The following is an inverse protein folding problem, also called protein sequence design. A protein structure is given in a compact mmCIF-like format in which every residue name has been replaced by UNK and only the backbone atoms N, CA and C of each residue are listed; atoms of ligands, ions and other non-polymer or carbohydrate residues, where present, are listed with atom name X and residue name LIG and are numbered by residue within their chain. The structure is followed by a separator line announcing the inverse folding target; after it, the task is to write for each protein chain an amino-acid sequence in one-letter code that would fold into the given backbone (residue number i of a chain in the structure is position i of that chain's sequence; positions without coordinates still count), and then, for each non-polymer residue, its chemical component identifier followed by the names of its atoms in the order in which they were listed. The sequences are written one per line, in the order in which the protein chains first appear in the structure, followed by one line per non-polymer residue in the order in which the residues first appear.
data_IF_179352679396
#
_entry.id   IF_179352679396
#
_cell.length_a   1.000
_cell.length_b   1.000
_cell.length_c   1.000
_cell.angle_alpha   90.00
_cell.angle_beta   90.00
_cell.angle_gamma   90.00
#
_symmetry.space_group_name_H-M   'P 1'
#
loop_
_entity.id
_entity.type
_entity.pdbx_description
1 polymer ?
#
# COMPACT_ATOMS: atom_id res chain seq x y z
N UNK A 1 8.89 -12.76 -77.91
CA UNK A 1 8.94 -14.64 -78.35
C UNK A 1 7.69 -14.86 -77.29
N UNK A 2 6.82 -15.31 -78.26
CA UNK A 2 5.53 -15.57 -77.86
C UNK A 2 5.11 -16.88 -77.27
N UNK A 3 4.50 -17.68 -76.69
CA UNK A 3 3.34 -18.54 -76.79
C UNK A 3 2.37 -18.64 -75.01
N UNK A 4 1.10 -17.46 -75.74
CA UNK A 4 -0.28 -17.85 -76.34
C UNK A 4 -0.48 -19.32 -76.04
N UNK A 5 -2.16 -19.24 -75.69
CA UNK A 5 -3.18 -20.11 -75.44
C UNK A 5 -3.96 -20.58 -73.96
N UNK A 6 -4.47 -20.12 -73.39
CA UNK A 6 -6.36 -19.83 -73.93
C UNK A 6 -7.63 -20.89 -73.88
N UNK A 7 -8.22 -21.18 -72.83
CA UNK A 7 -9.12 -21.66 -73.15
C UNK A 7 -10.37 -21.39 -71.90
N UNK A 8 -11.38 -20.28 -72.38
CA UNK A 8 -12.62 -20.27 -73.06
C UNK A 8 -14.03 -20.81 -72.21
N UNK A 9 -14.93 -20.56 -72.60
CA UNK A 9 -16.37 -20.66 -71.68
C UNK A 9 -16.71 -19.85 -70.17
N UNK A 10 -17.28 -18.90 -70.25
CA UNK A 10 -19.28 -18.52 -71.17
C UNK A 10 -20.06 -18.82 -70.36
N UNK A 11 -20.61 -17.30 -70.03
CA UNK A 11 -22.17 -16.80 -69.51
C UNK A 11 -23.36 -17.62 -69.63
N UNK A 12 -24.24 -17.43 -68.44
CA UNK A 12 -25.39 -16.94 -68.13
C UNK A 12 -25.99 -17.11 -67.20
N UNK A 13 -26.82 -15.48 -66.68
CA UNK A 13 -27.50 -14.93 -66.95
C UNK A 13 -28.68 -15.50 -67.05
N UNK A 14 -29.39 -14.09 -65.89
CA UNK A 14 -31.34 -13.86 -65.45
C UNK A 14 -31.64 -13.59 -64.22
N UNK A 15 -31.77 -12.23 -63.89
CA UNK A 15 -32.81 -11.68 -64.29
C UNK A 15 -34.12 -11.81 -63.45
N UNK A 16 -34.69 -11.24 -62.57
CA UNK A 16 -35.79 -9.98 -62.77
C UNK A 16 -36.26 -9.78 -61.31
N UNK A 17 -36.88 -8.30 -61.10
CA UNK A 17 -37.42 -7.47 -60.69
C UNK A 17 -37.21 -6.86 -59.03
N UNK A 18 -37.45 -5.73 -58.61
CA UNK A 18 -37.90 -4.45 -59.48
C UNK A 18 -38.16 -3.59 -58.20
N UNK A 19 -37.86 -2.41 -58.72
CA UNK A 19 -38.18 -0.93 -58.06
C UNK A 19 -38.04 -0.65 -56.63
N UNK A 20 -37.32 0.89 -56.06
CA UNK A 20 -37.39 1.86 -56.79
C UNK A 20 -37.17 2.36 -55.88
N UNK A 21 -36.49 3.65 -55.94
CA UNK A 21 -36.79 5.17 -55.32
C UNK A 21 -35.32 5.74 -54.10
N UNK A 22 -34.70 6.50 -54.51
CA UNK A 22 -34.48 7.46 -53.53
C UNK A 22 -32.93 6.99 -52.31
N UNK A 23 -32.04 8.07 -52.44
CA UNK A 23 -31.26 8.53 -51.46
C UNK A 23 -30.77 7.50 -50.66
N UNK A 24 -29.41 7.16 -50.44
CA UNK A 24 -28.56 6.71 -49.16
C UNK A 24 -28.13 8.11 -48.56
N UNK A 25 -28.00 9.09 -47.96
CA UNK A 25 -28.94 8.59 -46.64
C UNK A 25 -28.06 8.00 -45.75
N UNK A 26 -27.63 9.06 -45.10
CA UNK A 26 -26.37 8.33 -43.36
C UNK A 26 -26.75 7.37 -42.97
N UNK A 27 -25.23 6.19 -43.42
CA UNK A 27 -25.69 5.00 -42.29
C UNK A 27 -25.85 5.33 -41.12
N UNK A 28 -26.97 4.80 -40.13
CA UNK A 28 -27.24 4.88 -38.95
C UNK A 28 -26.36 4.59 -37.88
N UNK A 29 -26.16 4.68 -37.10
CA UNK A 29 -25.29 4.19 -35.39
C UNK A 29 -26.39 3.37 -34.61
N UNK A 30 -25.98 2.50 -35.26
CA UNK A 30 -27.02 0.94 -34.55
C UNK A 30 -26.83 1.27 -33.03
N UNK A 31 -28.03 1.50 -32.50
CA UNK A 31 -28.30 1.73 -30.56
C UNK A 31 -27.80 0.23 -30.42
N UNK A 32 -26.61 -0.05 -29.66
CA UNK A 32 -26.49 -0.95 -29.17
C UNK A 32 -27.48 -1.28 -28.04
N UNK A 33 -27.45 -2.49 -27.33
CA UNK A 33 -28.94 -2.81 -26.23
C UNK A 33 -28.69 -1.63 -24.79
N UNK A 34 -29.72 -1.60 -24.65
CA UNK A 34 -30.06 -0.68 -23.69
C UNK A 34 -29.74 -1.82 -22.76
N UNK A 35 -28.29 -1.52 -22.36
CA UNK A 35 -27.87 -2.31 -20.76
C UNK A 35 -29.03 -1.92 -19.36
N UNK A 36 -29.94 -2.98 -19.25
CA UNK A 36 -30.93 -2.88 -18.22
C UNK A 36 -29.77 -2.85 -17.10
N UNK A 37 -29.61 -2.29 -15.65
CA UNK A 37 -29.00 -2.26 -14.33
C UNK A 37 -28.56 -3.89 -14.35
N UNK A 38 -27.41 -3.74 -14.10
CA UNK A 38 -27.31 -5.66 -13.86
C UNK A 38 -26.15 -5.31 -12.32
N UNK A 39 -26.07 -6.54 -11.97
CA UNK A 39 -26.24 -6.53 -10.35
C UNK A 39 -24.31 -6.11 -10.16
N UNK A 40 -23.57 -5.19 -9.01
CA UNK A 40 -22.39 -5.24 -9.10
C UNK A 40 -21.90 -6.68 -8.77
N UNK A 41 -20.99 -7.55 -9.63
CA UNK A 41 -20.16 -8.78 -9.47
C UNK A 41 -19.70 -9.01 -8.38
N UNK A 42 -19.55 -9.14 -7.63
CA UNK A 42 -18.30 -9.38 -6.70
C UNK A 42 -17.12 -10.46 -6.73
N UNK A 43 -15.81 -9.93 -7.80
CA UNK A 43 -14.76 -10.72 -8.02
C UNK A 43 -13.65 -10.30 -8.82
N UNK A 44 -13.91 -8.82 -9.52
CA UNK A 44 -12.48 -8.64 -10.38
C UNK A 44 -11.90 -7.01 -10.15
N UNK A 45 -11.08 -7.02 -10.05
CA UNK A 45 -10.14 -5.95 -10.37
C UNK A 45 -10.84 -4.78 -11.60
N UNK A 46 -11.22 -3.65 -10.98
CA UNK A 46 -11.83 -3.07 -12.06
C UNK A 46 -11.29 -3.05 -13.53
N UNK A 47 -11.49 -3.21 -14.83
CA UNK A 47 -11.05 -3.30 -15.98
C UNK A 47 -11.01 -1.69 -16.22
N UNK A 48 -9.63 -0.97 -16.16
CA UNK A 48 -9.93 0.53 -16.55
C UNK A 48 -9.09 0.80 -17.97
N UNK A 49 -9.80 1.76 -18.53
CA UNK A 49 -9.21 2.25 -19.87
C UNK A 49 -9.63 3.34 -20.37
N UNK A 50 -9.51 4.38 -21.38
CA UNK A 50 -9.84 5.46 -22.13
C UNK A 50 -11.08 5.35 -22.91
N UNK A 51 -11.66 5.76 -22.22
CA UNK A 51 -13.14 5.88 -22.54
C UNK A 51 -13.92 7.21 -22.85
N UNK A 52 -15.27 7.42 -23.57
CA UNK A 52 -15.93 8.28 -23.64
C UNK A 52 -17.49 8.52 -22.69
N UNK A 53 -17.45 9.14 -22.04
CA UNK A 53 -16.86 10.03 -21.04
C UNK A 53 -15.93 9.47 -20.62
N UNK A 54 -14.37 10.12 -19.48
CA UNK A 54 -13.46 9.61 -18.96
C UNK A 54 -14.21 8.81 -17.73
N UNK A 55 -13.67 7.48 -17.62
CA UNK A 55 -13.63 7.17 -16.51
C UNK A 55 -13.24 7.81 -15.56
N UNK A 56 -13.98 7.80 -14.53
CA UNK A 56 -13.83 8.72 -13.07
C UNK A 56 -13.89 7.39 -11.69
N UNK A 57 -13.07 7.77 -10.59
CA UNK A 57 -13.54 7.00 -9.25
C UNK A 57 -12.21 6.51 -8.53
N UNK A 58 -12.38 6.10 -7.28
CA UNK A 58 -11.35 5.70 -6.33
C UNK A 58 -10.24 5.00 -7.05
N UNK A 59 -10.62 3.98 -7.68
CA UNK A 59 -10.06 3.04 -8.37
C UNK A 59 -8.67 3.39 -9.05
N UNK A 60 -9.21 4.50 -10.02
CA UNK A 60 -8.04 5.52 -11.14
C UNK A 60 -7.47 5.87 -10.19
N UNK A 61 -7.97 6.66 -9.32
CA UNK A 61 -7.22 7.39 -8.16
C UNK A 61 -5.84 6.47 -8.05
N UNK A 62 -6.17 5.51 -7.24
CA UNK A 62 -5.41 4.30 -6.70
C UNK A 62 -3.93 4.12 -7.67
N UNK A 63 -4.49 3.55 -8.73
CA UNK A 63 -4.00 3.83 -9.97
C UNK A 63 -3.07 4.62 -10.24
N UNK A 64 -3.16 5.79 -10.48
CA UNK A 64 -2.53 7.00 -10.73
C UNK A 64 -1.45 7.18 -9.49
N UNK A 65 -2.13 7.09 -7.92
CA UNK A 65 -0.83 7.58 -6.91
C UNK A 65 0.05 6.50 -7.11
N UNK A 66 -0.25 4.82 -6.92
CA UNK A 66 0.32 4.15 -7.05
C UNK A 66 1.66 4.02 -8.24
N UNK A 67 1.24 4.70 -9.46
CA UNK A 67 1.84 5.14 -10.35
C UNK A 67 3.11 5.77 -10.41
N UNK A 68 2.48 6.77 -10.13
CA UNK A 68 3.44 8.60 -8.88
C UNK A 68 4.43 7.36 -7.64
N UNK A 69 4.43 6.63 -7.08
CA UNK A 69 5.28 6.19 -5.98
C UNK A 69 5.99 5.27 -7.10
N UNK A 70 5.71 4.69 -7.86
CA UNK A 70 6.37 4.08 -9.01
C UNK A 70 7.28 4.55 -9.37
N UNK A 71 7.01 6.43 -9.39
CA UNK A 71 8.09 7.39 -10.00
C UNK A 71 7.56 7.62 -11.63
N UNK A 72 6.67 7.23 -11.70
CA UNK A 72 5.84 7.87 -13.15
C UNK A 72 5.06 9.11 -12.76
N UNK A 73 5.25 9.84 -13.26
CA UNK A 73 4.86 11.28 -13.51
C UNK A 73 3.60 11.58 -14.13
N UNK A 74 2.25 11.64 -13.41
CA UNK A 74 1.21 11.91 -13.77
C UNK A 74 0.31 12.42 -12.59
N UNK A 75 -0.70 13.33 -12.78
CA UNK A 75 -1.85 14.05 -12.08
C UNK A 75 -2.64 12.74 -11.55
N UNK A 76 -2.80 13.26 -10.33
CA UNK A 76 -3.83 12.08 -9.24
C UNK A 76 -4.45 12.65 -8.98
N UNK A 77 -5.74 12.69 -10.05
CA UNK A 77 -6.81 13.73 -9.93
C UNK A 77 -8.35 12.13 -9.68
N UNK A 78 -8.02 11.08 -9.96
CA UNK A 78 -8.88 10.20 -10.06
C UNK A 78 -9.76 10.22 -11.29
N UNK A 79 -9.28 10.59 -12.81
CA UNK A 79 -9.89 10.73 -13.62
C UNK A 79 -8.64 9.65 -15.02
N UNK A 80 -9.44 9.10 -15.73
CA UNK A 80 -8.62 7.99 -16.39
C UNK A 80 -8.36 8.81 -18.01
N UNK A 81 -7.56 10.06 -17.69
CA UNK A 81 -7.15 11.10 -18.78
C UNK A 81 -5.78 10.33 -19.83
N UNK A 82 -6.03 10.40 -20.62
CA UNK A 82 -5.12 10.40 -22.03
C UNK A 82 -3.48 10.76 -20.94
N UNK A 83 -3.04 10.95 -20.40
CA UNK A 83 -2.14 11.27 -19.39
C UNK A 83 -1.89 10.24 -18.66
N UNK A 84 -3.10 9.48 -17.84
CA UNK A 84 -3.04 8.11 -16.98
C UNK A 84 -3.30 6.92 -17.74
N UNK A 85 -3.52 7.05 -19.24
CA UNK A 85 -3.50 6.21 -20.08
C UNK A 85 -1.56 5.84 -20.47
N UNK A 86 -1.20 7.32 -21.30
CA UNK A 86 0.50 6.84 -21.41
C UNK A 86 1.12 5.81 -20.17
N UNK A 87 0.84 6.33 -19.00
CA UNK A 87 1.51 6.05 -18.08
C UNK A 87 1.24 4.56 -17.65
N UNK A 88 0.20 4.39 -17.80
CA UNK A 88 -0.08 3.01 -17.55
C UNK A 88 0.58 1.77 -18.52
N UNK A 89 0.17 2.41 -20.29
CA UNK A 89 1.15 1.37 -20.90
C UNK A 89 3.02 1.81 -20.97
N UNK A 90 3.27 2.88 -20.06
CA UNK A 90 4.95 2.97 -20.06
C UNK A 90 4.87 1.49 -18.46
N UNK A 91 3.93 1.76 -17.86
CA UNK A 91 3.91 0.71 -16.41
C UNK A 91 4.37 -0.63 -17.16
N UNK A 92 2.66 -1.10 -18.13
CA UNK A 92 2.68 -2.54 -18.63
C UNK A 92 4.15 -2.87 -19.74
N UNK A 93 4.34 -2.02 -20.42
CA UNK A 93 5.83 -2.06 -21.16
C UNK A 93 7.20 -2.67 -19.93
N UNK A 94 7.49 -1.40 -18.95
CA UNK A 94 8.13 -2.21 -18.10
C UNK A 94 8.48 -3.36 -17.29
N UNK A 95 7.37 -3.81 -16.76
CA UNK A 95 6.94 -4.72 -16.48
C UNK A 95 6.91 -6.43 -17.44
N UNK A 96 7.02 -5.97 -18.42
CA UNK A 96 7.28 -7.03 -19.65
C UNK A 96 5.73 -7.32 -20.40
N UNK A 97 4.25 -6.68 -19.81
CA UNK A 97 2.97 -6.74 -20.18
C UNK A 97 2.89 -6.52 -21.72
N UNK A 98 1.92 -6.90 -22.16
CA UNK A 98 1.07 -6.41 -23.31
C UNK A 98 1.16 -5.09 -23.43
N UNK A 99 1.51 -4.11 -24.21
CA UNK A 99 1.81 -2.78 -24.51
C UNK A 99 0.33 -2.57 -24.57
N UNK A 100 -0.39 -2.85 -23.61
CA UNK A 100 -2.20 -2.02 -23.39
C UNK A 100 -2.53 -0.80 -22.20
N UNK A 101 -2.86 0.05 -22.88
CA UNK A 101 -2.87 1.06 -22.14
C UNK A 101 -4.59 0.59 -21.12
N UNK A 102 -5.26 -0.47 -21.09
CA UNK A 102 -5.99 -1.49 -20.45
C UNK A 102 -5.83 -2.15 -19.27
N UNK A 103 -5.92 -1.56 -18.00
CA UNK A 103 -5.88 -1.77 -16.61
C UNK A 103 -6.53 -3.00 -16.58
N UNK A 104 -6.12 -4.15 -16.36
CA UNK A 104 -6.67 -5.57 -16.06
C UNK A 104 -6.02 -5.90 -14.93
N UNK A 105 -6.65 -7.49 -14.38
CA UNK A 105 -5.80 -8.08 -13.39
C UNK A 105 -4.59 -8.63 -13.46
N UNK A 106 -4.26 -8.32 -14.76
CA UNK A 106 -2.74 -8.78 -15.08
C UNK A 106 -1.80 -7.46 -15.14
N UNK A 107 -2.31 -6.09 -14.67
CA UNK A 107 -1.69 -4.88 -14.64
C UNK A 107 -1.77 -4.82 -13.28
N UNK A 108 -2.95 -4.73 -12.57
CA UNK A 108 -3.21 -5.05 -11.14
C UNK A 108 -2.48 -5.80 -10.60
N UNK A 109 -1.92 -7.11 -10.71
CA UNK A 109 -1.11 -7.78 -10.29
C UNK A 109 0.45 -7.41 -9.91
N UNK A 110 1.32 -7.03 -10.83
CA UNK A 110 2.01 -6.16 -10.50
C UNK A 110 2.40 -4.73 -10.02
N UNK A 111 1.08 -3.87 -10.45
CA UNK A 111 1.58 -3.02 -9.67
C UNK A 111 1.52 -2.35 -8.03
N UNK A 112 0.51 -3.96 -7.70
CA UNK A 112 -0.24 -3.71 -6.68
C UNK A 112 1.28 -5.06 -5.58
N UNK A 113 1.78 -6.18 -6.33
CA UNK A 113 2.92 -6.99 -5.85
C UNK A 113 4.06 -6.29 -5.40
N UNK A 114 4.13 -6.74 -4.65
CA UNK A 114 5.53 -5.99 -3.51
C UNK A 114 6.82 -7.10 -3.66
N UNK A 115 7.09 -7.70 -4.38
CA UNK A 115 8.35 -8.50 -4.72
C UNK A 115 9.27 -7.75 -4.60
N UNK A 116 9.26 -7.88 -3.41
CA UNK A 116 10.94 -7.01 -3.49
C UNK A 116 12.24 -8.20 -3.55
N UNK A 117 12.30 -7.82 -4.73
CA UNK A 117 14.11 -8.47 -5.54
C UNK A 117 14.35 -8.69 -6.78
N UNK A 118 15.11 -7.57 -7.49
CA UNK A 118 15.74 -7.60 -8.77
C UNK A 118 14.51 -6.96 -9.86
N UNK A 119 14.70 -5.50 -10.48
CA UNK A 119 14.84 -5.11 -11.66
C UNK A 119 15.53 -3.91 -11.59
N UNK A 120 16.86 -4.09 -12.57
CA UNK A 120 18.09 -3.33 -12.75
C UNK A 120 17.40 -1.82 -13.18
N UNK A 121 18.51 -0.69 -12.71
CA UNK A 121 20.11 -0.25 -13.60
C UNK A 121 19.21 -0.22 -15.30
N UNK A 122 18.82 0.81 -15.93
CA UNK A 122 19.14 1.21 -16.81
C UNK A 122 19.09 2.85 -16.52
N UNK A 123 20.02 3.79 -16.82
CA UNK A 123 20.32 5.01 -16.08
C UNK A 123 20.28 5.49 -15.44
N UNK A 124 22.06 5.38 -14.37
CA UNK A 124 23.12 6.43 -14.65
C UNK A 124 24.20 5.66 -14.17
N UNK A 125 25.54 5.91 -14.56
CA UNK A 125 26.49 5.14 -13.99
C UNK A 125 27.03 6.22 -12.73
N UNK A 126 26.15 5.80 -11.85
CA UNK A 126 27.16 6.33 -10.53
C UNK A 126 27.09 5.20 -9.23
N UNK A 127 27.92 4.17 -9.27
CA UNK A 127 27.81 3.04 -8.20
C UNK A 127 27.58 3.78 -6.56
N UNK A 128 25.95 4.15 -6.64
CA UNK A 128 25.63 4.16 -5.17
C UNK A 128 26.06 2.93 -4.21
N UNK A 129 26.76 3.56 -3.28
CA UNK A 129 27.35 2.35 -2.21
C UNK A 129 25.39 1.85 -1.52
N UNK A 130 25.59 0.01 -1.67
CA UNK A 130 24.31 -0.56 -1.14
C UNK A 130 23.90 -0.13 0.38
N UNK A 131 23.37 0.71 0.44
CA UNK A 131 23.03 1.36 2.17
C UNK A 131 22.55 0.05 2.37
N UNK A 132 22.96 -1.02 3.31
CA UNK A 132 22.09 -1.87 4.22
C UNK A 132 21.05 -1.58 4.75
N UNK A 133 20.42 -2.30 4.18
CA UNK A 133 18.81 -2.17 5.12
C UNK A 133 18.58 -2.57 6.87
N UNK A 134 18.97 -1.50 7.81
CA UNK A 134 18.35 -1.57 8.65
C UNK A 134 17.32 -1.57 9.46
N UNK A 135 17.29 -2.53 10.51
CA UNK A 135 15.57 -2.46 11.32
C UNK A 135 16.29 -3.00 12.63
N UNK A 136 15.25 -1.74 13.38
CA UNK A 136 15.56 -2.51 14.96
C UNK A 136 13.57 -2.58 15.25
N UNK A 137 14.19 -3.97 15.89
CA UNK A 137 12.55 -5.25 16.38
C UNK A 137 12.77 -4.74 17.89
N UNK A 138 12.03 -4.23 18.17
CA UNK A 138 11.44 -4.02 19.87
C UNK A 138 10.26 -5.17 20.34
N UNK A 139 10.66 -6.29 21.19
CA UNK A 139 9.38 -6.87 21.45
C UNK A 139 9.22 -6.58 23.22
N UNK A 140 7.97 -6.01 23.18
CA UNK A 140 7.56 -5.26 24.54
C UNK A 140 6.98 -6.22 25.77
N UNK A 141 7.07 -7.98 25.25
CA UNK A 141 6.79 -8.73 26.28
C UNK A 141 8.33 -9.81 26.78
N UNK A 142 9.32 -9.63 26.17
CA UNK A 142 10.96 -9.63 26.53
C UNK A 142 11.53 -8.75 26.95
N UNK A 143 10.73 -7.65 26.71
CA UNK A 143 11.85 -6.25 27.09
C UNK A 143 13.57 -6.13 26.40
N UNK A 144 13.06 -6.54 24.88
CA UNK A 144 14.25 -6.48 24.24
C UNK A 144 14.34 -5.70 22.59
N UNK A 145 15.69 -4.98 22.74
CA UNK A 145 15.54 -4.34 21.30
C UNK A 145 16.92 -4.84 20.66
N UNK A 146 16.49 -5.41 19.47
CA UNK A 146 17.28 -5.68 18.24
C UNK A 146 17.65 -4.81 17.61
N UNK A 147 19.32 -4.73 17.14
CA UNK A 147 19.25 -3.78 16.08
C UNK A 147 19.72 -5.20 14.75
N UNK A 148 18.63 -5.40 13.33
CA UNK A 148 19.29 -5.99 12.46
C UNK A 148 20.04 -5.20 11.45
N UNK A 149 20.88 -5.92 10.58
CA UNK A 149 21.26 -5.25 9.10
C UNK A 149 21.14 -6.46 8.10
N UNK A 150 20.03 -5.95 7.29
CA UNK A 150 20.39 -7.46 6.37
C UNK A 150 19.91 -8.53 6.84
N UNK A 151 19.26 -8.77 7.49
CA UNK A 151 18.24 -10.02 8.77
C UNK A 151 19.47 -10.42 9.51
N UNK A 152 20.57 -9.95 9.94
CA UNK A 152 21.77 -10.47 10.90
C UNK A 152 21.49 -9.62 12.14
N UNK A 153 21.29 -10.08 13.09
CA UNK A 153 21.62 -9.83 14.43
C UNK A 153 23.05 -8.82 14.83
N UNK A 154 22.68 -7.64 14.92
CA UNK A 154 23.92 -6.98 15.14
C UNK A 154 24.27 -6.86 16.76
N UNK A 155 23.01 -6.25 17.24
CA UNK A 155 23.02 -6.23 18.92
C UNK A 155 21.76 -6.43 19.29
N UNK A 156 22.05 -6.51 20.66
CA UNK A 156 20.13 -6.76 21.53
C UNK A 156 20.76 -6.26 22.93
N UNK A 157 19.85 -5.57 23.75
CA UNK A 157 19.45 -4.55 24.41
C UNK A 157 18.35 -4.55 25.51
N UNK A 158 18.62 -5.31 26.57
CA UNK A 158 17.39 -5.06 27.76
C UNK A 158 16.75 -3.80 27.68
N UNK A 159 15.57 -3.35 27.72
CA UNK A 159 15.25 -1.90 27.57
C UNK A 159 13.90 -1.79 28.88
N UNK A 160 13.49 -0.92 29.28
CA UNK A 160 12.09 -0.54 29.88
C UNK A 160 11.47 0.43 29.40
N UNK A 161 9.79 -0.49 28.64
CA UNK A 161 8.73 -0.08 28.01
C UNK A 161 7.51 0.32 28.77
N UNK A 162 6.50 0.81 28.19
CA UNK A 162 5.15 1.42 28.64
C UNK A 162 4.73 0.46 29.51
N UNK A 163 4.41 1.33 30.83
CA UNK A 163 3.43 0.80 31.62
C UNK A 163 2.14 0.20 31.09
N UNK A 164 0.92 -0.27 31.55
CA UNK A 164 -0.43 -1.17 30.86
C UNK A 164 -1.07 -0.46 31.01
N UNK A 165 -0.81 0.81 31.77
CA UNK A 165 -1.66 2.24 31.75
C UNK A 165 -1.39 3.13 30.79
N UNK A 166 0.02 3.36 30.09
CA UNK A 166 0.87 4.00 29.43
C UNK A 166 1.57 2.94 28.01
N UNK A 167 1.09 2.48 27.54
CA UNK A 167 1.99 1.39 26.59
C UNK A 167 2.47 1.64 25.66
N UNK A 168 3.84 1.46 25.26
CA UNK A 168 4.40 1.29 24.15
C UNK A 168 3.61 1.07 22.88
N UNK A 169 3.59 2.02 21.83
CA UNK A 169 3.21 2.14 20.42
C UNK A 169 3.21 1.38 19.66
N UNK A 170 2.22 -0.46 19.67
CA UNK A 170 3.00 -1.05 19.08
C UNK A 170 2.40 -0.78 17.69
N UNK A 171 3.14 -1.25 16.55
CA UNK A 171 3.60 -0.93 15.01
C UNK A 171 5.06 -0.93 14.45
N UNK A 172 4.87 -0.13 13.40
CA UNK A 172 5.80 -0.01 12.35
C UNK A 172 5.79 1.74 12.08
N UNK A 173 7.25 2.15 12.61
CA UNK A 173 7.62 3.43 12.80
C UNK A 173 8.85 3.64 12.48
N UNK A 174 9.44 4.65 12.32
CA UNK A 174 11.08 5.22 11.88
C UNK A 174 11.51 6.54 13.16
N UNK A 175 12.69 6.01 12.75
CA UNK A 175 13.45 7.31 13.41
C UNK A 175 13.11 8.79 12.84
N UNK A 176 12.65 9.66 13.36
CA UNK A 176 12.58 11.03 12.55
C UNK A 176 13.52 11.82 13.12
N UNK A 177 14.15 12.17 14.28
CA UNK A 177 14.93 12.80 15.08
C UNK A 177 15.56 12.00 15.56
N UNK A 178 16.87 12.79 15.85
CA UNK A 178 18.19 12.63 17.27
C UNK A 178 18.51 13.22 17.74
N UNK A 179 18.61 12.76 19.05
CA UNK A 179 19.54 14.34 19.76
C UNK A 179 20.19 13.92 20.98
N UNK A 180 21.19 14.32 21.32
CA UNK A 180 22.00 14.12 22.38
C UNK A 180 21.06 14.37 23.51
N UNK A 181 21.17 15.64 23.93
CA UNK A 181 20.74 16.27 24.94
C UNK A 181 18.81 16.50 25.17
N UNK A 182 17.66 15.58 24.89
CA UNK A 182 16.68 16.18 24.67
C UNK A 182 15.96 16.63 26.13
N UNK A 183 16.68 16.37 27.19
CA UNK A 183 15.56 16.71 28.42
C UNK A 183 16.37 15.96 29.31
N UNK A 184 16.14 16.91 31.09
CA UNK A 184 16.35 16.25 31.86
C UNK A 184 15.98 14.71 32.17
N UNK A 185 15.43 14.10 31.74
CA UNK A 185 14.67 12.87 32.04
C UNK A 185 15.27 12.00 30.93
N UNK A 186 15.36 12.09 30.29
CA UNK A 186 15.94 11.26 28.66
C UNK A 186 17.36 10.93 28.41
N UNK A 187 17.80 10.72 29.79
CA UNK A 187 19.21 10.66 29.47
C UNK A 187 20.43 11.35 28.55
N UNK A 188 21.14 10.54 28.17
CA UNK A 188 22.17 11.02 27.11
C UNK A 188 22.38 11.21 25.64
N UNK A 189 20.97 10.55 24.91
CA UNK A 189 20.98 10.10 23.52
C UNK A 189 19.33 10.18 23.88
N UNK A 190 18.68 10.66 22.22
CA UNK A 190 16.84 10.61 22.22
C UNK A 190 16.88 10.20 20.73
N UNK A 191 15.98 9.11 20.34
CA UNK A 191 15.74 8.42 19.02
C UNK A 191 13.90 8.46 19.29
N UNK A 192 13.93 10.08 18.08
CA UNK A 192 12.50 10.11 18.40
C UNK A 192 11.82 9.43 16.96
N UNK A 193 10.82 9.04 17.33
CA UNK A 193 9.40 8.05 16.47
C UNK A 193 8.53 8.63 15.63
N UNK A 194 7.65 8.28 14.63
CA UNK A 194 6.82 8.70 13.86
C UNK A 194 5.57 8.51 14.51
N UNK A 195 5.55 8.65 15.62
CA UNK A 195 3.73 7.57 16.12
C UNK A 195 2.90 9.22 16.12
N UNK A 196 2.00 9.36 15.26
CA UNK A 196 0.75 9.94 14.92
C UNK A 196 0.00 10.50 16.26
N UNK A 197 -0.18 10.08 17.38
CA UNK A 197 -0.89 10.47 18.41
C UNK A 197 -0.24 11.01 19.75
N UNK A 198 1.19 11.18 19.72
CA UNK A 198 2.28 11.30 20.43
C UNK A 198 3.73 11.78 19.99
N UNK A 199 4.24 11.93 21.74
CA UNK A 199 5.45 11.68 21.06
C UNK A 199 6.41 10.49 21.96
N UNK A 200 6.94 9.68 21.10
CA UNK A 200 7.67 8.44 21.62
C UNK A 200 8.90 8.53 21.04
N UNK A 201 9.95 7.73 21.87
CA UNK A 201 11.30 7.94 22.06
C UNK A 201 11.78 6.84 21.96
N UNK A 202 13.30 6.00 21.37
CA UNK A 202 13.92 5.11 22.43
C UNK A 202 15.19 6.21 22.81
N UNK A 203 15.34 6.16 24.01
CA UNK A 203 16.78 7.16 24.66
C UNK A 203 16.59 6.52 25.93
N UNK A 204 17.82 7.33 26.60
CA UNK A 204 18.55 7.00 27.92
C UNK A 204 17.93 6.65 28.71
N UNK A 205 18.49 6.94 29.95
CA UNK A 205 17.69 7.19 31.36
C UNK A 205 18.53 7.26 32.97
N UNK A 206 18.26 8.34 32.98
CA UNK A 206 18.47 8.84 34.81
C UNK A 206 17.84 7.59 36.19
N UNK A 207 17.54 6.64 35.67
CA UNK A 207 16.73 5.88 36.89
C UNK A 207 16.88 4.63 36.27
N UNK A 208 18.63 3.97 35.83
CA UNK A 208 18.82 3.17 35.52
C UNK A 208 18.32 1.40 35.77
N UNK A 209 17.97 1.68 37.33
CA UNK A 209 17.09 0.43 37.68
C UNK A 209 15.76 0.08 37.12
N UNK A 210 15.21 1.17 36.63
CA UNK A 210 14.03 0.89 35.41
C UNK A 210 14.23 -0.10 34.68
N UNK A 211 15.68 -0.25 33.55
CA UNK A 211 15.38 -1.02 32.79
C UNK A 211 15.28 -2.42 33.14
N UNK A 212 14.71 -3.13 31.87
CA UNK A 212 14.27 -4.06 32.19
C UNK A 212 12.81 -4.65 32.89
N UNK A 213 12.16 -3.21 32.95
CA UNK A 213 10.50 -3.30 33.60
C UNK A 213 9.80 -2.35 32.84
N UNK A 214 8.70 -2.40 32.94
CA UNK A 214 7.71 -2.23 32.54
C UNK A 214 7.16 -0.22 33.50
N UNK A 215 8.22 0.80 32.93
CA UNK A 215 8.19 1.62 33.89
C UNK A 215 8.30 3.19 33.41
N UNK A 216 7.74 3.26 32.14
CA UNK A 216 7.77 4.11 31.20
C UNK A 216 6.28 4.79 31.17
N UNK A 217 6.40 6.01 30.21
CA UNK A 217 4.95 5.84 29.56
C UNK A 217 4.64 5.84 28.39
N UNK A 218 5.18 5.42 27.91
CA UNK A 218 5.09 4.37 26.47
C UNK A 218 6.81 4.23 25.50
N UNK A 219 7.32 5.32 26.01
CA UNK A 219 8.72 5.64 25.38
C UNK A 219 9.85 4.43 25.75
N UNK A 220 10.87 4.36 25.21
CA UNK A 220 11.76 2.88 24.91
C UNK A 220 12.99 3.36 26.00
N UNK A 221 13.29 3.14 27.08
CA UNK A 221 14.05 3.25 27.97
C UNK A 221 15.59 2.48 27.45
N UNK A 222 16.62 2.92 27.49
CA UNK A 222 17.89 2.40 27.56
C UNK A 222 18.94 2.81 28.83
N UNK A 223 19.96 2.26 28.42
CA UNK A 223 21.04 2.87 29.48
C UNK A 223 22.14 3.26 28.80
N UNK A 224 22.21 4.50 29.05
CA UNK A 224 23.20 5.48 29.07
C UNK A 224 24.00 5.34 27.42
N UNK A 225 24.71 4.28 27.96
CA UNK A 225 26.09 3.59 27.37
C UNK A 225 25.61 2.83 26.15
N UNK A 226 24.47 2.38 26.38
CA UNK A 226 23.95 1.01 25.45
C UNK A 226 23.04 2.11 24.45
N UNK A 227 22.53 2.94 24.83
CA UNK A 227 21.93 4.38 23.83
C UNK A 227 22.96 5.11 22.70
N UNK A 228 24.09 5.27 23.54
CA UNK A 228 25.19 6.06 22.91
C UNK A 228 25.50 5.02 21.88
N UNK A 229 25.86 3.76 22.24
CA UNK A 229 26.05 3.02 20.91
C UNK A 229 25.33 2.82 19.97
N UNK A 230 23.54 2.28 19.82
CA UNK A 230 22.40 2.57 19.06
C UNK A 230 22.51 3.49 18.37
N UNK A 231 22.32 5.21 18.89
CA UNK A 231 22.85 6.45 18.15
C UNK A 231 23.72 5.89 17.48
N UNK A 232 24.69 5.89 17.34
CA UNK A 232 26.00 5.59 16.81
C UNK A 232 25.68 4.74 15.44
N UNK A 233 25.13 3.33 15.38
CA UNK A 233 24.89 2.35 15.12
C UNK A 233 23.72 2.89 14.14
N UNK A 234 22.85 3.70 14.21
CA UNK A 234 21.40 3.84 13.83
C UNK A 234 21.46 5.34 12.64
N UNK A 235 20.40 5.65 12.00
CA UNK A 235 19.96 6.68 11.16
C UNK A 235 18.78 6.83 11.67
N UNK A 236 18.89 8.24 11.23
CA UNK A 236 17.33 8.97 10.69
C UNK A 236 17.08 8.04 9.90
N UNK A 237 15.76 7.86 9.65
CA UNK A 237 14.81 6.92 8.72
C UNK A 237 14.92 5.36 8.87
N UNK A 238 15.78 5.20 10.01
CA UNK A 238 16.33 3.65 10.36
C UNK A 238 14.38 3.15 10.69
N UNK A 239 14.28 2.01 10.42
CA UNK A 239 12.79 1.17 10.56
C UNK A 239 12.73 0.73 12.34
N UNK A 240 11.85 0.83 12.76
CA UNK A 240 11.28 0.32 13.61
C UNK A 240 10.05 -0.30 14.11
N UNK A 241 10.07 -1.97 14.70
CA UNK A 241 9.09 -2.11 14.62
C UNK A 241 8.81 -2.69 16.02
N UNK A 242 7.85 -2.52 16.77
CA UNK A 242 7.15 -2.64 18.20
C UNK A 242 6.31 -3.58 18.15
N UNK A 243 6.73 -4.78 18.68
CA UNK A 243 5.74 -6.10 19.11
C UNK A 243 5.42 -6.63 20.27
N UNK A 244 4.52 -7.33 20.24
CA UNK A 244 4.48 -8.19 21.64
C UNK A 244 4.28 -9.55 21.67
N UNK A 245 5.22 -10.29 21.90
CA UNK A 245 5.59 -11.62 21.72
C UNK A 245 5.65 -11.90 20.08
N UNK A 246 6.36 -11.27 19.46
CA UNK A 246 6.34 -10.83 17.72
C UNK A 246 4.84 -10.52 16.66
N UNK A 247 3.84 -10.07 17.63
CA UNK A 247 3.30 -9.77 16.86
C UNK A 247 2.64 -8.02 17.62
N UNK A 248 2.47 -7.96 16.45
CA UNK A 248 1.42 -6.16 16.63
C UNK A 248 0.09 -6.04 16.63
N UNK A 249 -0.56 -7.67 17.06
CA UNK A 249 -1.91 -7.27 17.66
C UNK A 249 -2.12 -8.00 18.91
N UNK A 250 -2.64 -7.19 19.85
CA UNK A 250 -2.99 -7.61 21.11
C UNK A 250 -3.53 -8.43 21.61
N UNK A 251 -3.58 -9.64 22.52
CA UNK A 251 -4.16 -10.84 23.10
C UNK A 251 -6.05 -10.52 23.28
N UNK A 252 -6.05 -9.38 23.74
CA UNK A 252 -7.65 -8.61 23.61
C UNK A 252 -7.39 -7.60 23.21
N UNK A 253 -8.26 -7.62 22.01
CA UNK A 253 -8.38 -6.32 21.71
C UNK A 253 -10.36 -5.73 21.89
N UNK A 254 -10.04 -4.76 22.16
CA UNK A 254 -11.58 -3.92 22.37
C UNK A 254 -11.82 -2.98 21.08
N UNK A 255 -12.92 -3.15 19.98
CA UNK A 255 -13.47 -2.24 18.88
C UNK A 255 -13.92 -0.89 19.25
N UNK A 256 -13.53 -0.15 18.30
CA UNK A 256 -14.17 1.36 18.46
C UNK A 256 -14.21 1.13 17.14
N UNK A 257 -15.63 2.34 16.81
CA UNK A 257 -15.46 2.93 15.43
C UNK A 257 -14.33 3.91 14.99
N UNK A 258 -14.19 3.44 14.13
CA UNK A 258 -13.03 3.84 12.90
C UNK A 258 -13.35 4.51 11.70
N UNK A 259 -12.75 5.97 11.72
CA UNK A 259 -13.41 6.20 10.07
C UNK A 259 -12.07 6.94 9.59
N UNK A 260 -12.08 8.25 8.41
CA UNK A 260 -11.33 8.82 8.11
C UNK A 260 -10.52 9.85 8.79
N UNK A 261 -9.31 10.51 8.92
CA UNK A 261 -8.85 10.78 9.69
C UNK A 261 -8.59 10.88 11.30
N UNK A 262 -9.52 9.28 11.46
CA UNK A 262 -8.89 8.74 12.77
C UNK A 262 -7.08 8.47 13.13
N UNK A 263 -6.49 8.40 14.37
CA UNK A 263 -5.44 8.06 14.40
C UNK A 263 -5.29 7.35 15.55
N UNK A 264 -4.31 6.60 15.92
CA UNK A 264 -4.24 5.53 17.15
C UNK A 264 -3.80 3.96 16.65
N UNK A 265 -3.69 2.97 18.24
CA UNK A 265 -3.18 2.68 18.40
C UNK A 265 -3.90 1.11 17.82
N UNK A 266 -5.61 1.30 17.67
CA UNK A 266 -6.93 0.78 17.34
C UNK A 266 -6.69 0.62 15.43
N UNK A 267 -6.03 1.89 14.98
CA UNK A 267 -5.83 1.91 13.66
C UNK A 267 -4.57 1.06 12.93
N UNK A 268 -3.43 0.80 13.99
CA UNK A 268 -2.20 -0.08 13.57
C UNK A 268 -2.62 -1.56 13.93
N UNK A 269 -3.58 -1.66 14.51
CA UNK A 269 -4.02 -3.35 14.29
C UNK A 269 -4.92 -4.02 13.37
N UNK A 270 -5.94 -2.90 12.58
CA UNK A 270 -6.88 -2.80 11.93
C UNK A 270 -6.09 -2.86 10.46
N UNK A 271 -5.10 -1.46 10.38
CA UNK A 271 -3.66 -1.70 9.47
C UNK A 271 -2.83 -3.05 8.97
N UNK A 272 -2.73 -3.25 10.30
CA UNK A 272 -2.04 -4.90 10.30
C UNK A 272 -2.97 -6.18 10.08
N UNK A 273 -3.76 -6.12 10.62
CA UNK A 273 -4.88 -6.97 9.97
C UNK A 273 -4.96 -7.01 8.47
N UNK A 274 -5.41 -6.21 7.80
CA UNK A 274 -6.02 -5.96 6.36
C UNK A 274 -4.41 -6.31 5.71
N UNK A 275 -3.24 -6.00 5.79
CA UNK A 275 -2.04 -6.77 5.96
C UNK A 275 -1.96 -8.01 5.72
N UNK A 276 -2.54 -8.74 6.64
CA UNK A 276 -2.64 -10.09 6.99
C UNK A 276 -2.90 -11.01 6.15
N UNK A 277 -4.37 -10.41 5.74
CA UNK A 277 -5.40 -10.41 4.88
C UNK A 277 -4.69 -10.63 3.25
N UNK A 278 -4.03 -9.90 2.90
CA UNK A 278 -3.04 -9.43 1.56
C UNK A 278 -3.52 -7.95 1.08
N UNK A 279 -4.38 -7.04 2.05
CA UNK A 279 -4.54 -5.59 1.25
C UNK A 279 -2.78 -5.29 1.85
N UNK A 280 -2.41 -4.98 0.84
CA UNK A 280 -1.16 -3.98 0.79
C UNK A 280 -1.25 -2.46 0.50
N UNK A 281 -0.95 -1.74 1.60
CA UNK A 281 -0.36 -0.47 1.46
C UNK A 281 0.68 -0.08 2.41
N UNK A 282 1.19 0.95 2.23
CA UNK A 282 2.31 1.61 2.83
C UNK A 282 2.83 0.48 4.35
N UNK A 283 3.50 1.42 5.68
CA UNK A 283 3.17 1.05 6.81
C UNK A 283 2.39 1.17 7.81
N UNK A 284 1.88 0.31 8.64
CA UNK A 284 0.63 0.47 9.86
C UNK A 284 1.31 1.50 10.62
N UNK A 285 0.77 2.73 10.29
CA UNK A 285 1.50 4.16 10.32
C UNK A 285 0.66 4.57 11.70
N UNK A 286 -1.13 3.74 12.13
CA UNK A 286 -1.60 4.17 12.84
C UNK A 286 -2.43 5.83 12.13
N UNK A 287 -2.65 6.45 11.11
CA UNK A 287 -3.25 6.85 10.16
C UNK A 287 -4.58 6.37 9.74
N UNK A 288 -5.70 6.62 9.68
CA UNK A 288 -6.72 5.92 8.82
C UNK A 288 -7.01 7.42 7.81
N UNK A 289 -5.94 6.92 6.99
CA UNK A 289 -5.73 8.19 5.56
C UNK A 289 -6.80 7.73 4.40
N UNK A 290 -6.49 7.83 3.37
CA UNK A 290 -7.40 7.62 2.11
C UNK A 290 -7.04 5.97 1.74
N UNK A 291 -5.72 5.54 1.77
CA UNK A 291 -5.56 4.42 1.84
C UNK A 291 -6.07 3.28 2.33
N UNK A 292 -6.17 3.74 4.15
CA UNK A 292 -7.00 3.00 5.21
C UNK A 292 -8.54 2.84 4.59
N UNK A 293 -9.16 3.30 4.63
CA UNK A 293 -10.52 4.11 4.14
C UNK A 293 -10.80 3.26 2.74
N UNK A 294 -10.00 2.97 1.45
CA UNK A 294 -10.14 1.95 0.54
C UNK A 294 -9.87 1.15 0.39
N UNK A 295 -8.92 0.22 1.59
CA UNK A 295 -8.54 -1.20 2.46
C UNK A 295 -9.98 -1.53 2.49
N UNK A 296 -10.16 -0.72 3.59
CA UNK A 296 -11.59 -1.20 4.10
C UNK A 296 -13.21 -1.21 3.68
N UNK A 297 -12.95 -0.19 2.58
CA UNK A 297 -14.37 -0.83 1.35
C UNK A 297 -14.10 -1.70 0.41
N UNK A 298 -12.67 -2.17 0.43
CA UNK A 298 -12.47 -3.17 -0.94
C UNK A 298 -13.12 -4.39 -0.02
N UNK A 299 -12.65 -4.59 1.69
CA UNK A 299 -13.22 -5.54 2.41
C UNK A 299 -14.48 -5.84 2.71
N UNK A 300 -15.06 -4.79 2.60
CA UNK A 300 -16.20 -4.62 2.82
C UNK A 300 -16.97 -5.32 1.69
N UNK A 301 -16.62 -4.96 0.58
CA UNK A 301 -17.44 -5.46 -0.53
C UNK A 301 -16.99 -6.88 -0.98
N UNK A 302 -15.81 -7.21 -0.27
CA UNK A 302 -15.08 -8.76 -0.45
C UNK A 302 -16.61 -9.27 0.42
N UNK A 303 -16.72 -9.39 1.89
CA UNK A 303 -17.45 -9.65 2.89
C UNK A 303 -18.99 -9.46 2.64
N UNK A 304 -19.49 -8.59 1.38
CA UNK A 304 -21.21 -8.42 1.19
C UNK A 304 -21.49 -7.63 2.02
N UNK A 305 -20.20 -6.58 3.15
CA UNK A 305 -21.01 -5.80 4.23
C UNK A 305 -21.38 -4.88 3.54
N UNK A 306 -22.00 -3.70 3.57
CA UNK A 306 -21.86 -2.22 3.53
C UNK A 306 -21.15 -1.64 3.30
N UNK A 307 -20.70 -0.86 2.21
CA UNK A 307 -19.45 -0.19 1.70
C UNK A 307 -19.54 1.16 2.43
N UNK A 308 -19.07 1.19 3.56
CA UNK A 308 -19.17 2.67 4.76
C UNK A 308 -17.58 3.30 4.60
N UNK A 309 -16.57 2.60 4.29
CA UNK A 309 -15.48 2.88 4.21
C UNK A 309 -15.09 3.10 5.77
N UNK A 310 -16.02 2.67 6.83
CA UNK A 310 -15.61 2.93 8.36
C UNK A 310 -15.55 1.43 9.01
N UNK A 311 -14.81 1.50 9.72
CA UNK A 311 -15.15 -0.11 11.00
C UNK A 311 -15.86 0.03 11.83
N UNK A 312 -16.98 -0.23 11.75
CA UNK A 312 -17.99 -1.09 12.65
C UNK A 312 -17.61 -2.68 13.40
N UNK A 313 -18.75 -2.62 14.32
CA UNK A 313 -18.48 -3.91 14.84
C UNK A 313 -18.51 -5.22 13.61
N UNK A 314 -19.90 -5.20 13.24
CA UNK A 314 -19.66 -6.27 12.54
C UNK A 314 -18.51 -5.93 11.31
N UNK A 315 -18.14 -5.37 10.95
CA UNK A 315 -16.38 -4.59 10.09
C UNK A 315 -15.53 -5.76 10.64
N UNK A 316 -15.22 -5.82 12.03
CA UNK A 316 -14.56 -6.15 13.16
C UNK A 316 -14.88 -7.86 12.99
N UNK A 317 -16.08 -7.85 13.26
CA UNK A 317 -16.44 -9.24 13.17
C UNK A 317 -15.76 -10.43 11.74
N UNK A 318 -16.40 -9.51 10.67
CA UNK A 318 -15.40 -10.24 9.55
C UNK A 318 -14.19 -9.94 9.59
N UNK A 319 -13.62 -9.42 9.88
CA UNK A 319 -11.84 -9.53 10.15
C UNK A 319 -11.16 -10.04 11.12
N UNK A 320 -12.08 -11.03 11.50
CA UNK A 320 -11.96 -11.93 13.10
C UNK A 320 -10.87 -11.08 13.99
N UNK A 321 -11.46 -10.07 13.72
CA UNK A 321 -10.52 -9.44 15.05
C UNK A 321 -11.61 -9.23 16.65
N UNK A 322 -12.68 -9.75 16.32
CA UNK A 322 -13.78 -10.19 17.46
C UNK A 322 -14.61 -11.12 17.23
N UNK A 323 -14.94 -11.62 18.14
CA UNK A 323 -15.99 -12.64 18.22
C UNK A 323 -17.53 -12.04 17.99
#
# INVERSE_FOLDING_TARGET
MDKKILFFCLFLVICWGGASGDALAGERIEKGPALASCPIDNTDFPVLYLDDPLLHGEAIWMLQARLRELGYDLTVDGVYSAETCAMVQMFNNAEGLEDSSVVTRVTWEPLMNVSGDHYLSAFTGQQREVKKRQLIVIDIATRKLTLYEDDEKIREFVVAVGKSKTPSPLGEWKIVQKSLNWGNGFGTRWLGLNVPWGIYGIHGTNKPGSIGSYASHGCIRMFNHQVEELYQLTAVGTRVRIVENGQIFPESFVPRNLKKKDSGQTVVYVQSRLKEMGFEFDHADGRFGNMTELAVKYFQVWQGLPVTGELNEETYRAMGMIQ
#
